data_IF_641251758542
#
_entry.id   IF_641251758542
#
_cell.length_a   1.000
_cell.length_b   1.000
_cell.length_c   1.000
_cell.angle_alpha   90.00
_cell.angle_beta   90.00
_cell.angle_gamma   90.00
#
_symmetry.space_group_name_H-M   'P 1'
#
loop_
_entity.id
_entity.type
_entity.pdbx_description
1 polymer ?
#
# COMPACT_ATOMS: atom_id res chain seq x y z
N UNK A 1 -20.21 45.71 3.32
CA UNK A 1 -21.19 44.45 3.53
C UNK A 1 -20.95 43.43 2.49
N UNK A 2 -20.96 42.53 3.22
CA UNK A 2 -20.93 41.06 2.95
C UNK A 2 -19.21 40.50 2.18
N UNK A 3 -18.63 39.67 2.80
CA UNK A 3 -18.57 38.21 3.57
C UNK A 3 -17.41 37.92 4.13
N UNK A 4 -17.01 37.53 5.20
CA UNK A 4 -15.96 36.85 5.53
C UNK A 4 -16.34 35.45 5.27
N UNK A 5 -15.11 34.79 4.32
CA UNK A 5 -15.24 32.91 4.78
C UNK A 5 -13.53 32.73 4.79
N UNK A 6 -13.35 32.61 5.37
CA UNK A 6 -11.55 32.06 6.23
C UNK A 6 -11.97 30.60 5.54
N UNK A 7 -10.49 30.17 4.10
CA UNK A 7 -10.12 28.89 4.13
C UNK A 7 -8.56 29.26 3.91
N UNK A 8 -8.54 29.37 5.32
CA UNK A 8 -7.11 28.84 5.85
C UNK A 8 -6.46 27.73 5.20
N UNK A 9 -6.00 27.90 4.67
CA UNK A 9 -5.04 26.73 3.57
C UNK A 9 -3.54 26.19 4.76
N UNK A 10 -4.56 25.82 5.51
CA UNK A 10 -3.49 24.79 6.52
C UNK A 10 -2.69 23.49 5.85
N UNK A 11 -1.53 23.44 5.54
CA UNK A 11 -0.64 22.63 6.19
C UNK A 11 -0.42 21.35 5.17
N UNK A 12 0.23 21.13 4.36
CA UNK A 12 1.06 19.98 4.57
C UNK A 12 1.96 20.07 3.77
N UNK A 13 3.62 20.67 4.22
CA UNK A 13 4.99 20.66 3.86
C UNK A 13 5.13 19.09 4.23
N UNK A 14 4.58 18.14 2.72
CA UNK A 14 4.73 17.23 2.22
C UNK A 14 6.60 17.03 2.05
N UNK A 15 7.32 16.78 2.77
CA UNK A 15 8.96 16.18 2.92
C UNK A 15 9.01 14.96 2.37
N UNK A 16 8.89 15.34 0.78
CA UNK A 16 9.49 14.30 -0.20
C UNK A 16 10.69 13.46 0.94
N UNK A 17 10.64 13.00 1.67
CA UNK A 17 11.88 11.80 1.81
C UNK A 17 12.12 10.82 0.57
N UNK A 18 12.87 11.32 -0.01
CA UNK A 18 13.27 10.49 -1.17
C UNK A 18 13.69 8.62 -0.63
N UNK A 19 13.39 8.39 0.13
CA UNK A 19 14.12 6.99 -0.09
C UNK A 19 13.18 5.54 -0.31
N UNK A 20 14.10 5.04 -1.17
CA UNK A 20 13.61 4.32 -1.89
C UNK A 20 12.76 3.55 -1.79
N UNK A 21 11.32 3.73 -1.69
CA UNK A 21 10.07 2.99 -1.67
C UNK A 21 9.85 1.51 -2.20
N UNK A 22 9.69 0.32 -1.80
CA UNK A 22 9.62 -0.96 -2.36
C UNK A 22 8.31 -0.79 -3.60
N UNK A 23 7.77 -1.01 -4.47
CA UNK A 23 6.82 -0.72 -5.51
C UNK A 23 5.96 -2.14 -4.96
N UNK A 24 6.95 -3.34 -5.09
CA UNK A 24 6.59 -4.70 -4.99
C UNK A 24 6.52 -4.88 -3.57
N UNK A 25 5.29 -5.74 -3.20
CA UNK A 25 5.11 -6.33 -1.90
C UNK A 25 5.49 -7.98 -2.13
N UNK A 26 6.16 -8.66 -1.37
CA UNK A 26 6.51 -9.89 -0.86
C UNK A 26 5.93 -11.04 0.09
N UNK A 27 5.44 -12.08 0.62
CA UNK A 27 5.19 -12.67 1.55
C UNK A 27 4.95 -12.50 2.75
N UNK A 28 6.45 -11.87 2.73
CA UNK A 28 7.23 -11.79 4.01
C UNK A 28 6.59 -10.70 4.92
N UNK A 29 6.35 -9.39 3.31
CA UNK A 29 5.68 -8.42 3.95
C UNK A 29 4.34 -8.09 4.35
N UNK A 30 3.80 -9.22 3.50
CA UNK A 30 2.52 -9.42 3.97
C UNK A 30 2.53 -9.97 5.36
N UNK A 31 3.12 -10.79 5.84
CA UNK A 31 3.04 -11.75 6.90
C UNK A 31 3.93 -10.70 7.94
N UNK A 32 4.28 -9.76 7.96
CA UNK A 32 4.16 -8.71 8.68
C UNK A 32 2.89 -7.70 8.97
N UNK A 33 2.03 -7.20 7.91
CA UNK A 33 1.35 -6.75 7.94
C UNK A 33 0.05 -6.90 8.68
N UNK A 34 -0.36 -8.69 8.34
CA UNK A 34 -1.65 -9.55 8.43
C UNK A 34 -0.78 -10.53 9.63
N UNK A 35 -0.03 -10.74 9.86
CA UNK A 35 0.20 -12.15 11.37
C UNK A 35 0.00 -13.47 10.76
N UNK A 36 -0.24 -13.28 9.19
CA UNK A 36 -0.99 -14.70 8.66
C UNK A 36 0.37 -15.93 8.50
N UNK A 37 0.12 -17.03 8.39
CA UNK A 37 0.97 -17.62 8.03
C UNK A 37 1.98 -17.62 6.86
N UNK A 38 3.06 -17.88 6.15
CA UNK A 38 3.96 -17.85 4.91
C UNK A 38 3.10 -18.26 3.98
N UNK A 39 2.42 -19.70 4.10
CA UNK A 39 1.38 -20.31 3.50
C UNK A 39 0.22 -19.16 3.27
N UNK A 40 -0.66 -18.75 4.02
CA UNK A 40 -1.79 -17.91 3.58
C UNK A 40 -1.19 -17.07 2.71
N UNK A 41 0.20 -16.23 3.19
CA UNK A 41 0.64 -15.21 2.10
C UNK A 41 0.68 -15.21 0.97
N UNK A 42 1.04 -16.46 0.64
CA UNK A 42 1.60 -16.59 -0.54
C UNK A 42 0.07 -16.96 -1.83
N UNK A 43 -1.10 -17.81 -1.09
CA UNK A 43 -2.57 -17.58 -1.72
C UNK A 43 -2.35 -16.32 -1.67
N UNK A 44 -2.41 -15.58 -0.33
CA UNK A 44 -3.34 -14.20 -1.07
C UNK A 44 -2.41 -13.47 -2.28
N UNK A 45 -1.16 -13.52 -2.61
CA UNK A 45 -0.68 -13.10 -3.35
C UNK A 45 -0.83 -13.82 -4.62
N UNK A 46 -1.11 -15.00 -4.51
CA UNK A 46 -1.86 -15.88 -5.92
C UNK A 46 -3.01 -15.32 -6.73
N UNK A 47 -3.93 -15.23 -5.41
CA UNK A 47 -5.47 -14.21 -5.40
C UNK A 47 -5.22 -13.16 -5.87
N UNK A 48 -4.59 -12.58 -5.61
CA UNK A 48 -4.27 -10.87 -6.26
C UNK A 48 -4.33 -11.16 -7.41
N UNK A 49 -3.12 -11.76 -7.74
CA UNK A 49 -2.42 -12.19 -9.08
C UNK A 49 -3.71 -12.44 -10.25
N UNK A 50 -4.45 -13.37 -10.13
CA UNK A 50 -5.95 -14.16 -10.87
C UNK A 50 -6.56 -13.15 -10.74
N UNK A 51 -7.01 -12.10 -9.78
CA UNK A 51 -7.87 -10.80 -10.10
C UNK A 51 -7.31 -9.81 -10.72
N UNK A 52 -6.07 -9.56 -10.98
CA UNK A 52 -5.40 -8.44 -11.70
C UNK A 52 -4.90 -9.33 -13.29
N UNK A 53 -5.33 -10.37 -13.15
CA UNK A 53 -4.82 -11.25 -14.72
C UNK A 53 -3.74 -11.38 -14.60
N UNK A 54 -2.73 -11.53 -14.01
CA UNK A 54 -0.99 -11.10 -13.66
C UNK A 54 -0.93 -12.53 -14.43
N UNK A 55 0.89 -12.41 -15.09
CA UNK A 55 1.23 -13.61 -15.58
C UNK A 55 1.81 -14.26 -14.79
N UNK A 56 2.29 -15.23 -14.57
CA UNK A 56 3.60 -15.45 -13.35
C UNK A 56 4.46 -14.96 -13.21
N UNK A 57 5.35 -14.55 -14.37
CA UNK A 57 6.32 -13.28 -13.81
C UNK A 57 6.26 -12.22 -13.15
N UNK A 58 5.14 -11.49 -13.39
CA UNK A 58 4.75 -10.43 -12.77
C UNK A 58 4.25 -10.22 -11.16
N UNK A 59 4.95 -9.50 -10.68
CA UNK A 59 4.72 -9.29 -9.40
C UNK A 59 3.41 -8.74 -8.66
N UNK A 60 3.23 -8.87 -7.84
CA UNK A 60 1.70 -7.87 -6.76
C UNK A 60 2.60 -6.56 -6.34
N UNK A 61 1.91 -5.05 -6.54
CA UNK A 61 2.80 -4.17 -5.79
C UNK A 61 1.83 -3.91 -4.57
N UNK A 62 2.39 -3.30 -3.75
CA UNK A 62 1.88 -2.71 -2.50
C UNK A 62 0.47 -1.98 -3.16
N UNK A 63 0.38 -1.59 -4.19
CA UNK A 63 -1.13 -0.91 -4.02
C UNK A 63 -2.27 -1.96 -4.71
N UNK A 64 -1.77 -2.99 -5.60
CA UNK A 64 -3.12 -4.23 -5.68
C UNK A 64 -3.35 -4.77 -4.31
N UNK A 65 -2.03 -4.98 -3.21
CA UNK A 65 -2.53 -5.78 -2.31
C UNK A 65 -3.27 -4.87 -1.01
N UNK A 66 -3.21 -3.29 -1.00
CA UNK A 66 -4.01 -2.25 0.01
C UNK A 66 -5.14 -2.49 -0.80
N UNK A 67 -5.69 -1.98 -2.29
CA UNK A 67 -7.01 -2.51 -2.91
C UNK A 67 -7.88 -4.07 -2.47
N UNK A 68 -7.05 -4.93 -2.61
CA UNK A 68 -7.38 -6.05 -2.31
C UNK A 68 -7.94 -5.91 -0.93
N UNK A 69 -7.01 -5.79 0.15
CA UNK A 69 -7.29 -6.18 1.51
C UNK A 69 -8.09 -4.88 2.03
N UNK A 70 -8.62 -3.59 1.41
CA UNK A 70 -9.31 -2.65 1.62
C UNK A 70 -8.65 -2.13 2.80
N UNK A 71 -6.87 -1.43 3.06
CA UNK A 71 -5.85 -0.69 3.13
C UNK A 71 -5.65 0.31 2.42
N UNK A 72 -6.01 0.90 3.56
CA UNK A 72 -5.20 2.67 3.11
C UNK A 72 -3.91 2.64 2.55
N UNK A 73 -3.31 3.29 1.74
CA UNK A 73 -2.25 2.58 0.96
C UNK A 73 -0.89 3.75 2.26
N UNK A 74 -1.53 4.78 3.02
CA UNK A 74 -1.18 5.91 3.43
C UNK A 74 -0.64 5.33 4.98
N UNK A 75 -1.03 4.60 5.43
CA UNK A 75 -1.05 3.64 6.82
C UNK A 75 -0.27 2.89 6.85
N UNK A 76 0.45 2.16 5.91
CA UNK A 76 1.26 1.28 5.83
C UNK A 76 2.41 2.17 6.43
N UNK A 77 3.09 0.59 7.33
CA UNK A 77 4.29 1.41 7.89
C UNK A 77 5.63 1.50 7.13
N UNK A 78 6.25 2.87 6.41
CA UNK A 78 6.83 3.17 5.72
C UNK A 78 8.35 2.21 5.92
N UNK A 79 8.68 1.38 6.59
CA UNK A 79 9.57 0.64 6.54
C UNK A 79 9.61 -0.78 6.17
N UNK A 80 9.09 -1.00 5.23
CA UNK A 80 8.78 -2.77 5.00
C UNK A 80 10.62 -3.26 4.62
N UNK A 81 11.50 -3.55 5.51
CA UNK A 81 12.40 -4.17 5.71
C UNK A 81 12.83 -5.43 4.67
#
# INVERSE_FOLDING_TARGET
MQKKITHKQVKNNTTKNNTMSRIIIYPKDIQQITGKSERQCRNIIATIKKVHNKQKHQSVTIHEFCDYMGINFETLPVKLK
#
